data_IF_300408245873
#
_entry.id   IF_300408245873
#
_cell.length_a   1.000
_cell.length_b   1.000
_cell.length_c   1.000
_cell.angle_alpha   90.00
_cell.angle_beta   90.00
_cell.angle_gamma   90.00
#
_symmetry.space_group_name_H-M   'P 1'
#
loop_
_entity.id
_entity.type
_entity.pdbx_description
1 polymer ?
#
# COMPACT_ATOMS: atom_id res chain seq x y z
N UNK A 1 -31.54 -11.47 18.99
CA UNK A 1 -32.70 -10.71 20.12
C UNK A 1 -33.58 -10.52 19.40
N UNK A 2 -33.81 -9.58 18.08
CA UNK A 2 -35.18 -9.06 17.77
C UNK A 2 -35.90 -10.11 17.03
N UNK A 3 -35.09 -11.34 16.42
CA UNK A 3 -35.98 -12.48 15.97
C UNK A 3 -36.79 -12.95 16.63
N UNK A 4 -36.61 -13.27 18.09
CA UNK A 4 -37.10 -13.77 19.37
C UNK A 4 -38.71 -13.09 19.84
N UNK A 5 -38.10 -11.88 19.18
CA UNK A 5 -39.52 -10.53 19.49
C UNK A 5 -40.54 -10.44 18.17
N UNK A 6 -39.96 -11.70 16.85
CA UNK A 6 -41.14 -11.47 15.96
C UNK A 6 -40.76 -10.20 14.69
N UNK A 7 -39.65 -9.39 15.00
CA UNK A 7 -38.91 -8.24 15.04
C UNK A 7 -38.71 -8.80 13.30
N UNK A 8 -38.89 -8.47 12.38
CA UNK A 8 -38.22 -8.34 10.76
C UNK A 8 -37.56 -7.21 10.80
N UNK A 9 -36.44 -8.02 10.53
CA UNK A 9 -35.00 -6.82 10.37
C UNK A 9 -33.73 -7.51 8.79
N UNK A 10 -33.38 -6.03 8.75
CA UNK A 10 -32.42 -7.00 7.52
C UNK A 10 -31.02 -6.38 7.97
N UNK A 11 -30.00 -6.92 7.51
CA UNK A 11 -28.53 -7.30 8.17
C UNK A 11 -28.02 -6.53 7.12
N UNK A 12 -27.23 -5.28 7.56
CA UNK A 12 -26.31 -4.93 6.44
C UNK A 12 -24.80 -4.97 7.08
N UNK A 13 -23.98 -5.67 5.86
CA UNK A 13 -22.25 -6.33 6.32
C UNK A 13 -21.96 -6.09 5.01
N UNK A 14 -20.53 -5.03 5.17
CA UNK A 14 -19.53 -4.41 4.49
C UNK A 14 -19.26 -5.01 3.29
N UNK A 15 -19.70 -6.70 3.16
CA UNK A 15 -18.96 -7.50 1.99
C UNK A 15 -19.66 -7.42 0.85
N UNK A 16 -21.09 -7.38 0.78
CA UNK A 16 -21.75 -6.76 -0.61
C UNK A 16 -22.23 -5.55 -0.73
N UNK A 17 -21.63 -4.80 -1.80
CA UNK A 17 -22.29 -2.98 -1.58
C UNK A 17 -23.40 -2.68 -2.79
N UNK A 18 -23.91 -4.09 -3.66
CA UNK A 18 -24.82 -3.58 -4.29
C UNK A 18 -26.27 -4.67 -3.70
N UNK A 19 -25.86 -5.09 -2.80
CA UNK A 19 -27.44 -5.87 -2.07
C UNK A 19 -27.14 -5.02 -0.88
N UNK A 20 -26.39 -3.92 0.17
CA UNK A 20 -26.38 -3.12 0.61
C UNK A 20 -27.08 -2.13 0.31
N UNK A 21 -26.89 -1.91 -1.09
CA UNK A 21 -27.73 -0.25 -1.81
C UNK A 21 -28.98 -0.76 -1.58
N UNK A 22 -29.72 -1.74 -1.87
CA UNK A 22 -31.04 -2.38 -2.19
C UNK A 22 -31.72 -1.88 -0.81
N UNK A 23 -30.88 -2.66 -0.11
CA UNK A 23 -31.45 -2.70 1.54
C UNK A 23 -31.61 -1.22 2.15
N UNK A 24 -30.69 -0.44 1.77
CA UNK A 24 -30.46 0.47 2.31
C UNK A 24 -31.84 1.52 1.84
N UNK A 25 -32.28 0.93 0.52
CA UNK A 25 -33.31 2.10 -0.14
C UNK A 25 -34.44 1.63 0.54
N UNK A 26 -34.67 0.27 0.81
CA UNK A 26 -35.82 -0.32 1.98
C UNK A 26 -36.09 0.57 3.42
N UNK A 27 -34.77 0.91 3.79
CA UNK A 27 -34.37 1.05 5.34
C UNK A 27 -35.42 2.08 5.63
N UNK A 28 -35.96 3.15 4.47
CA UNK A 28 -36.94 4.10 5.15
C UNK A 28 -38.49 3.76 4.90
N UNK A 29 -39.16 2.52 4.69
CA UNK A 29 -40.12 1.89 4.71
C UNK A 29 -40.90 2.21 6.08
N UNK A 30 -42.17 2.28 6.80
CA UNK A 30 -42.87 1.81 7.62
C UNK A 30 -42.59 0.68 8.08
N UNK A 31 -42.37 0.51 9.42
CA UNK A 31 -41.73 -0.57 10.14
C UNK A 31 -40.91 -1.43 9.67
N UNK A 32 -39.57 -0.55 9.06
CA UNK A 32 -38.55 -1.24 8.64
C UNK A 32 -37.48 -1.22 9.66
N UNK A 33 -36.96 -2.05 10.02
CA UNK A 33 -35.77 -2.22 10.75
C UNK A 33 -34.06 -2.77 10.08
N UNK A 34 -33.42 -1.77 10.22
CA UNK A 34 -32.19 -2.07 9.73
C UNK A 34 -31.01 -1.78 10.65
N UNK A 35 -30.17 -3.05 10.56
CA UNK A 35 -29.36 -3.46 11.17
C UNK A 35 -27.43 -3.18 10.56
N UNK A 36 -27.15 -2.25 10.81
CA UNK A 36 -25.71 -1.94 10.16
C UNK A 36 -25.00 -2.06 10.98
N UNK A 37 -23.46 -3.20 10.48
CA UNK A 37 -22.19 -2.80 11.24
C UNK A 37 -21.40 -1.96 10.98
N UNK A 38 -20.81 -0.86 11.61
CA UNK A 38 -19.46 -0.15 11.64
C UNK A 38 -20.29 0.95 10.24
N UNK A 39 -20.01 0.66 9.12
CA UNK A 39 -19.73 1.67 7.89
C UNK A 39 -20.37 0.94 6.89
N UNK A 40 -21.07 -0.28 7.16
CA UNK A 40 -22.27 -0.35 6.14
C UNK A 40 -23.30 0.65 5.59
N UNK A 41 -23.38 0.73 4.40
CA UNK A 41 -24.48 1.15 3.87
C UNK A 41 -24.08 2.79 3.62
N UNK A 42 -22.84 3.15 4.01
CA UNK A 42 -22.09 4.95 3.71
C UNK A 42 -22.23 5.11 2.40
N UNK A 43 -23.09 6.39 2.14
CA UNK A 43 -22.93 7.02 0.70
C UNK A 43 -24.39 6.64 0.07
N UNK A 44 -24.89 5.83 0.67
CA UNK A 44 -26.70 5.77 0.28
C UNK A 44 -27.18 6.27 1.16
N UNK A 45 -28.49 7.28 0.63
CA UNK A 45 -29.52 8.34 0.92
C UNK A 45 -30.51 7.29 1.44
N UNK A 46 -31.04 7.62 2.75
CA UNK A 46 -32.19 6.63 3.00
C UNK A 46 -33.61 7.82 3.02
N UNK A 47 -33.99 7.42 1.88
CA UNK A 47 -35.16 8.69 1.74
C UNK A 47 -36.39 7.76 2.01
N UNK A 48 -37.53 8.83 2.77
CA UNK A 48 -38.89 8.20 3.70
C UNK A 48 -39.51 7.64 3.20
N UNK A 49 -40.36 6.95 3.03
CA UNK A 49 -41.52 6.17 2.14
C UNK A 49 -42.46 6.66 2.75
N UNK A 50 -43.85 6.76 1.67
CA UNK A 50 -45.21 7.25 1.98
C UNK A 50 -45.74 7.09 3.61
N UNK A 51 -46.10 7.63 4.20
CA UNK A 51 -46.55 7.11 5.40
C UNK A 51 -45.82 7.14 6.39
N UNK A 52 -44.29 7.57 6.14
CA UNK A 52 -43.29 7.46 7.19
C UNK A 52 -43.17 9.52 8.15
N UNK A 53 -43.79 10.01 7.15
CA UNK A 53 -43.39 11.78 7.35
C UNK A 53 -45.09 11.58 7.47
N UNK A 54 -45.67 11.72 8.61
CA UNK A 54 -46.92 12.15 8.86
C UNK A 54 -47.43 13.37 8.92
N UNK A 55 -46.71 14.65 8.96
CA UNK A 55 -46.88 16.16 9.19
C UNK A 55 -45.40 16.43 8.65
N UNK A 56 -45.72 17.39 7.63
CA UNK A 56 -44.99 18.54 6.96
C UNK A 56 -44.26 19.55 8.12
N UNK A 57 -45.12 20.24 8.98
CA UNK A 57 -44.17 21.18 9.55
C UNK A 57 -44.14 20.29 11.11
N UNK A 58 -43.26 19.86 11.64
CA UNK A 58 -42.96 19.36 13.15
C UNK A 58 -43.33 20.03 13.82
N UNK A 59 -44.61 19.75 14.92
CA UNK A 59 -44.57 20.59 16.22
C UNK A 59 -43.72 20.83 17.03
N UNK A 60 -42.54 19.74 17.38
CA UNK A 60 -42.22 19.62 18.29
C UNK A 60 -40.63 20.21 17.37
N UNK A 61 -40.53 20.56 16.36
CA UNK A 61 -38.77 21.28 16.17
C UNK A 61 -39.39 22.14 14.90
N UNK A 62 -40.26 22.98 14.86
CA UNK A 62 -40.42 24.28 13.71
C UNK A 62 -38.96 25.09 13.76
N UNK A 63 -39.13 25.19 12.32
CA UNK A 63 -37.92 26.56 11.81
C UNK A 63 -38.37 27.97 12.52
N UNK A 64 -37.45 28.66 12.27
CA UNK A 64 -38.11 29.66 13.22
C UNK A 64 -38.80 30.94 11.87
N UNK A 65 -40.03 30.96 12.40
CA UNK A 65 -40.96 31.75 11.47
C UNK A 65 -42.17 30.69 11.01
N UNK A 66 -42.16 29.07 10.71
CA UNK A 66 -43.20 28.24 10.48
C UNK A 66 -44.37 27.91 11.63
N UNK A 67 -45.29 28.24 11.25
CA UNK A 67 -46.20 27.28 11.83
C UNK A 67 -46.84 25.96 12.10
N UNK A 68 -46.83 25.14 12.51
CA UNK A 68 -46.98 23.76 12.87
C UNK A 68 -48.17 23.78 12.05
N UNK A 69 -48.71 22.68 11.34
CA UNK A 69 -49.36 22.09 10.33
C UNK A 69 -51.08 21.80 11.26
N UNK A 70 -50.88 21.47 12.68
CA UNK A 70 -51.57 20.99 13.13
C UNK A 70 -51.58 21.48 14.85
N UNK A 71 -52.05 22.55 15.32
CA UNK A 71 -51.85 22.42 16.75
C UNK A 71 -52.25 22.13 17.93
N UNK A 72 -53.21 20.73 17.39
CA UNK A 72 -53.48 19.95 18.72
C UNK A 72 -52.62 18.89 18.19
N UNK A 73 -51.44 18.36 16.95
CA UNK A 73 -50.85 17.41 17.07
C UNK A 73 -50.28 17.40 17.68
N UNK A 74 -49.46 18.59 18.71
CA UNK A 74 -48.24 18.51 19.92
C UNK A 74 -48.50 17.67 20.62
N UNK A 75 -49.31 17.04 20.99
CA UNK A 75 -49.80 15.88 22.14
C UNK A 75 -49.95 14.43 21.34
N UNK A 76 -50.60 14.22 20.20
CA UNK A 76 -50.32 13.42 19.37
C UNK A 76 -49.21 13.18 18.62
N UNK A 77 -48.46 13.69 18.08
CA UNK A 77 -46.86 13.48 17.81
C UNK A 77 -46.21 13.16 18.51
N UNK A 78 -46.59 13.41 20.76
CA UNK A 78 -45.25 13.26 21.09
C UNK A 78 -45.83 11.63 21.73
N UNK A 79 -47.29 11.42 21.89
CA UNK A 79 -47.17 10.08 21.82
C UNK A 79 -47.38 8.91 20.85
N UNK A 80 -47.47 9.18 19.27
CA UNK A 80 -47.14 8.67 18.43
C UNK A 80 -45.72 8.88 17.29
N UNK A 81 -44.96 9.27 18.37
CA UNK A 81 -43.44 9.04 17.79
C UNK A 81 -43.09 7.41 17.67
N UNK A 82 -42.16 7.67 16.90
CA UNK A 82 -41.46 8.63 15.75
C UNK A 82 -42.39 8.89 14.47
N UNK A 83 -42.55 10.10 13.89
CA UNK A 83 -42.14 10.49 13.17
C UNK A 83 -40.97 10.22 12.14
N UNK A 84 -40.83 9.89 10.79
CA UNK A 84 -39.50 9.78 10.10
C UNK A 84 -38.55 8.67 10.85
N UNK A 85 -37.14 9.05 10.31
CA UNK A 85 -36.27 7.89 11.17
C UNK A 85 -35.71 7.26 11.91
N UNK A 86 -35.54 6.98 12.92
CA UNK A 86 -34.82 6.69 14.15
C UNK A 86 -33.50 6.17 14.00
N UNK A 87 -32.56 6.83 14.48
CA UNK A 87 -31.21 6.14 14.34
C UNK A 87 -30.92 5.44 15.75
N UNK A 88 -30.64 4.26 16.13
CA UNK A 88 -30.21 3.81 17.09
C UNK A 88 -28.76 3.37 17.42
N UNK A 89 -27.49 3.87 17.75
CA UNK A 89 -26.60 3.40 18.18
C UNK A 89 -26.55 2.62 19.40
N UNK A 90 -25.94 1.35 18.94
CA UNK A 90 -26.10 0.28 20.02
C UNK A 90 -24.80 0.74 21.44
N UNK A 91 -23.91 1.37 20.62
CA UNK A 91 -22.64 1.24 21.12
C UNK A 91 -21.74 3.11 20.78
N UNK A 92 -21.11 4.07 21.75
CA UNK A 92 -20.27 5.00 21.07
C UNK A 92 -18.95 4.66 20.44
N UNK A 93 -18.69 4.88 19.49
CA UNK A 93 -17.09 4.60 18.46
C UNK A 93 -16.33 5.46 19.56
N UNK A 94 -14.94 5.15 19.04
CA UNK A 94 -13.97 5.54 19.67
C UNK A 94 -13.63 7.36 19.27
N UNK A 95 -14.02 7.46 17.91
CA UNK A 95 -13.98 8.83 16.97
C UNK A 95 -15.19 9.02 17.14
N UNK A 96 -15.71 10.13 17.53
CA UNK A 96 -16.83 11.16 17.62
C UNK A 96 -17.38 11.32 15.80
N UNK A 97 -16.33 11.39 14.88
CA UNK A 97 -16.97 11.11 13.89
C UNK A 97 -18.01 10.13 13.02
N UNK A 98 -17.47 9.31 13.94
CA UNK A 98 -18.44 8.23 13.28
C UNK A 98 -19.92 8.16 13.65
N UNK A 99 -19.82 8.43 15.06
CA UNK A 99 -21.07 8.46 15.70
C UNK A 99 -21.84 9.91 14.97
N UNK A 100 -21.62 10.66 14.75
CA UNK A 100 -21.57 12.23 13.82
C UNK A 100 -22.25 11.72 12.90
N UNK A 101 -21.38 10.84 12.00
CA UNK A 101 -22.09 10.24 10.43
C UNK A 101 -23.16 8.97 10.92
N UNK A 102 -23.33 8.00 11.85
CA UNK A 102 -24.56 7.25 12.26
C UNK A 102 -26.06 8.14 11.92
N UNK A 103 -25.94 9.75 13.26
CA UNK A 103 -26.67 10.41 13.50
C UNK A 103 -26.88 11.41 12.48
N UNK A 104 -26.08 11.70 11.45
CA UNK A 104 -26.46 12.54 9.94
C UNK A 104 -27.34 11.63 9.19
N UNK A 105 -27.63 10.02 9.44
CA UNK A 105 -28.62 9.44 8.59
C UNK A 105 -29.94 9.74 8.98
N UNK A 106 -30.44 10.41 10.01
CA UNK A 106 -31.97 11.23 10.09
C UNK A 106 -31.83 12.78 9.65
N UNK A 107 -32.52 13.17 9.69
CA UNK A 107 -33.01 14.67 9.93
C UNK A 107 -32.31 14.87 8.78
N UNK A 108 -32.19 14.55 7.37
CA UNK A 108 -31.88 14.88 5.76
C UNK A 108 -32.54 15.90 5.41
N UNK A 109 -32.23 16.86 4.96
CA UNK A 109 -33.23 17.47 3.93
C UNK A 109 -34.70 18.55 4.86
N UNK A 110 -34.43 18.43 6.28
CA UNK A 110 -34.89 18.81 7.23
C UNK A 110 -36.37 17.79 7.37
N UNK A 111 -36.01 16.94 7.09
CA UNK A 111 -36.77 15.58 7.56
C UNK A 111 -37.08 15.25 9.08
N UNK A 112 -38.00 14.92 9.69
CA UNK A 112 -38.43 14.54 10.80
C UNK A 112 -37.08 12.98 10.99
N UNK A 113 -36.90 13.04 12.30
CA UNK A 113 -35.91 12.06 12.76
C UNK A 113 -35.09 12.15 14.14
N UNK A 114 -35.03 11.09 14.78
CA UNK A 114 -34.47 10.98 16.25
C UNK A 114 -33.49 10.37 16.09
N UNK A 115 -32.48 10.44 17.40
CA UNK A 115 -31.20 10.03 17.52
C UNK A 115 -30.88 9.36 19.00
N UNK A 116 -30.95 8.21 19.26
CA UNK A 116 -30.43 7.63 20.70
C UNK A 116 -29.17 6.68 20.39
N UNK A 117 -28.71 7.55 21.39
CA UNK A 117 -27.11 6.49 21.67
C UNK A 117 -27.46 5.47 23.14
N UNK A 118 -27.14 4.33 22.86
CA UNK A 118 -26.92 3.12 23.90
C UNK A 118 -25.54 3.15 24.50
N UNK A 119 -24.83 3.06 25.70
CA UNK A 119 -24.24 2.58 26.81
C UNK A 119 -23.75 1.76 27.00
N UNK A 120 -23.27 0.63 27.40
CA UNK A 120 -22.93 -0.48 28.72
C UNK A 120 -21.43 -0.05 29.00
N UNK A 121 -21.41 -0.29 30.68
CA UNK A 121 -20.20 -0.55 31.49
C UNK A 121 -18.76 -1.43 30.96
N UNK A 122 -19.57 -2.32 30.50
CA UNK A 122 -19.03 -3.00 29.54
C UNK A 122 -18.37 -2.87 28.47
N UNK A 123 -18.52 -2.19 27.43
CA UNK A 123 -18.18 -1.17 26.33
C UNK A 123 -16.85 -1.37 25.90
N UNK A 124 -16.03 -1.18 24.95
CA UNK A 124 -14.60 -1.13 25.14
C UNK A 124 -14.17 0.56 25.43
N UNK A 125 -15.06 1.19 25.24
CA UNK A 125 -14.50 3.20 25.54
C UNK A 125 -14.97 2.97 26.91
N UNK A 126 -15.45 3.02 27.68
CA UNK A 126 -15.98 2.38 29.10
C UNK A 126 -14.95 1.73 29.96
N UNK A 127 -14.57 0.34 29.23
CA UNK A 127 -13.40 -0.41 29.72
C UNK A 127 -11.83 -0.04 29.37
N UNK A 128 -11.79 1.16 28.61
CA UNK A 128 -10.54 1.78 28.47
C UNK A 128 -10.15 3.03 29.46
N UNK A 129 -11.80 3.65 29.30
CA UNK A 129 -11.07 5.00 29.47
C UNK A 129 -12.34 5.45 31.08
N UNK A 130 -12.81 4.36 31.55
CA UNK A 130 -13.94 4.29 33.00
C UNK A 130 -13.19 3.90 34.13
N UNK A 131 -12.18 4.12 34.00
CA UNK A 131 -11.35 3.48 35.07
C UNK A 131 -10.79 4.59 36.86
N UNK A 132 -11.75 4.32 37.84
CA UNK A 132 -11.56 4.73 39.18
C UNK A 132 -12.93 5.82 39.68
N UNK A 133 -12.92 6.83 38.53
CA UNK A 133 -13.82 8.11 38.80
C UNK A 133 -15.12 7.60 38.61
N UNK A 134 -15.53 6.57 37.55
CA UNK A 134 -17.47 5.96 37.33
C UNK A 134 -17.43 5.29 37.59
N UNK A 135 -16.65 4.07 38.33
CA UNK A 135 -17.06 3.18 39.70
C UNK A 135 -17.44 3.88 40.26
N UNK A 136 -16.36 4.66 41.02
CA UNK A 136 -17.11 5.91 42.31
C UNK A 136 -18.02 6.07 42.30
N UNK A 137 -18.78 6.70 40.83
CA UNK A 137 -19.67 7.22 41.01
C UNK A 137 -20.97 6.51 40.61
N UNK A 138 -20.94 5.71 40.27
CA UNK A 138 -22.18 4.40 39.88
C UNK A 138 -22.05 3.95 41.30
N UNK A 139 -21.18 3.51 42.06
CA UNK A 139 -21.30 3.00 44.00
C UNK A 139 -22.50 3.99 44.54
N UNK A 140 -22.02 5.59 44.49
CA UNK A 140 -22.96 6.31 44.91
C UNK A 140 -24.15 6.17 44.22
N UNK A 141 -24.44 6.28 43.10
CA UNK A 141 -25.50 6.52 42.50
C UNK A 141 -27.24 5.23 42.54
N UNK A 142 -26.39 4.13 43.17
CA UNK A 142 -27.58 3.48 43.72
C UNK A 142 -28.63 2.96 43.00
N UNK A 143 -28.12 2.93 41.07
CA UNK A 143 -29.27 2.53 40.29
C UNK A 143 -29.53 1.12 40.17
N UNK A 144 -30.92 0.78 40.39
CA UNK A 144 -31.33 -0.70 40.31
C UNK A 144 -31.18 -1.50 39.36
N UNK A 145 -31.06 -2.88 39.13
CA UNK A 145 -30.61 -3.71 37.84
C UNK A 145 -31.72 -3.47 36.93
N UNK A 146 -31.58 -2.80 35.32
CA UNK A 146 -32.76 -2.60 34.81
C UNK A 146 -33.09 -0.95 34.70
N UNK A 147 -32.42 -0.33 35.70
CA UNK A 147 -32.96 1.44 35.21
C UNK A 147 -31.95 2.25 34.25
N UNK A 148 -32.57 3.06 32.99
CA UNK A 148 -31.73 3.37 32.47
C UNK A 148 -31.07 4.98 33.19
N UNK A 149 -29.71 4.55 33.04
CA UNK A 149 -29.04 6.19 33.59
C UNK A 149 -28.63 7.24 33.01
N UNK A 150 -29.98 8.34 33.08
CA UNK A 150 -29.96 9.08 32.34
C UNK A 150 -29.32 10.28 33.18
N UNK A 151 -27.73 10.78 33.38
CA UNK A 151 -27.19 11.72 33.91
C UNK A 151 -26.55 12.76 32.83
N UNK A 152 -26.72 14.17 32.86
CA UNK A 152 -26.18 14.73 31.94
C UNK A 152 -24.50 14.99 32.18
N UNK A 153 -24.17 14.88 33.57
CA UNK A 153 -22.39 14.80 34.07
C UNK A 153 -21.83 13.33 33.25
N UNK A 154 -22.66 12.33 32.96
CA UNK A 154 -22.84 10.91 32.04
C UNK A 154 -22.14 11.34 30.89
N UNK A 155 -22.74 11.95 30.39
CA UNK A 155 -22.54 12.25 28.57
C UNK A 155 -21.54 13.37 28.43
N UNK A 156 -21.38 14.29 29.14
CA UNK A 156 -20.05 14.98 29.65
C UNK A 156 -18.66 14.00 29.49
N UNK A 157 -18.76 13.65 30.42
CA UNK A 157 -17.99 11.87 30.61
C UNK A 157 -17.17 11.48 29.37
N UNK A 158 -18.42 11.38 29.31
CA UNK A 158 -18.56 10.14 27.71
C UNK A 158 -17.47 10.98 26.60
N UNK A 159 -17.91 12.34 26.62
CA UNK A 159 -17.35 13.04 25.33
C UNK A 159 -15.71 13.43 25.73
N UNK A 160 -15.56 13.61 27.51
CA UNK A 160 -14.20 13.54 27.61
C UNK A 160 -13.27 12.29 26.97
N UNK A 161 -13.84 10.73 27.42
CA UNK A 161 -13.57 10.33 27.29
C UNK A 161 -12.82 9.80 25.46
N UNK A 162 -13.82 10.40 25.06
CA UNK A 162 -13.84 10.36 23.03
C UNK A 162 -13.17 11.32 22.89
N UNK A 163 -12.46 12.53 23.68
CA UNK A 163 -11.70 13.34 23.12
C UNK A 163 -10.43 13.06 23.38
N UNK A 164 -10.16 12.29 24.85
CA UNK A 164 -8.81 11.96 25.15
C UNK A 164 -8.54 10.44 24.36
N UNK A 165 -9.35 9.72 23.80
CA UNK A 165 -9.00 8.63 22.62
C UNK A 165 -8.84 9.31 21.26
N UNK A 166 -9.13 9.64 20.69
CA UNK A 166 -8.94 11.07 19.65
C UNK A 166 -7.77 11.43 19.99
N UNK A 167 -7.41 11.90 20.75
CA UNK A 167 -5.51 12.62 21.26
C UNK A 167 -4.90 11.35 20.94
N UNK A 168 -4.94 10.71 21.98
CA UNK A 168 -4.21 9.30 21.97
C UNK A 168 -3.91 8.58 20.63
N UNK A 169 -4.82 8.32 19.43
CA UNK A 169 -4.94 8.09 18.41
C UNK A 169 -3.96 8.91 17.54
N UNK A 170 -4.35 10.38 17.59
CA UNK A 170 -3.86 11.48 17.01
C UNK A 170 -2.46 11.58 16.97
N UNK A 171 -1.62 11.23 18.32
CA UNK A 171 -0.43 11.17 18.71
C UNK A 171 0.60 10.15 18.15
N UNK A 172 -0.12 8.73 18.19
CA UNK A 172 0.43 7.93 17.59
C UNK A 172 0.64 8.08 15.92
N UNK A 173 -0.75 8.48 15.77
CA UNK A 173 -0.58 8.85 14.07
C UNK A 173 0.44 10.08 13.84
N UNK A 174 0.53 11.05 14.76
CA UNK A 174 1.97 12.02 14.50
C UNK A 174 3.11 11.02 14.56
N UNK A 175 3.07 10.09 15.18
CA UNK A 175 4.44 9.51 15.68
C UNK A 175 4.74 8.83 14.24
N UNK A 176 3.79 7.87 14.04
CA UNK A 176 3.78 7.19 12.31
C UNK A 176 4.46 8.17 11.80
N UNK A 177 3.59 9.36 10.88
CA UNK A 177 3.92 10.08 10.26
C UNK A 177 5.46 10.91 10.38
N UNK A 178 5.98 11.10 11.74
CA UNK A 178 6.90 11.71 12.19
C UNK A 178 8.43 11.00 11.29
N UNK A 179 8.04 9.53 11.47
CA UNK A 179 8.95 8.34 10.68
C UNK A 179 8.72 8.82 9.71
N UNK A 180 7.62 8.42 8.61
CA UNK A 180 7.47 7.84 7.56
C UNK A 180 7.72 9.27 6.58
N UNK A 181 7.80 10.93 7.27
CA UNK A 181 8.57 12.14 6.92
C UNK A 181 9.80 12.00 6.64
N UNK A 182 10.57 11.02 6.87
CA UNK A 182 12.16 11.33 6.97
C UNK A 182 12.50 10.30 5.60
N UNK A 183 11.44 8.71 5.70
CA UNK A 183 11.67 8.03 4.38
C UNK A 183 11.29 9.10 3.01
N UNK A 184 9.98 9.61 3.29
CA UNK A 184 9.74 10.56 2.24
C UNK A 184 10.67 11.67 1.61
N UNK A 185 10.99 12.41 2.22
CA UNK A 185 12.55 13.22 2.12
C UNK A 185 13.66 12.38 1.45
N UNK A 186 13.96 11.39 1.89
CA UNK A 186 14.95 10.32 1.07
C UNK A 186 14.30 10.07 -0.44
N UNK A 187 12.86 9.30 -0.28
CA UNK A 187 12.41 8.98 -1.69
C UNK A 187 12.05 10.26 -2.47
N UNK A 188 12.06 11.31 -2.04
CA UNK A 188 12.13 12.18 -3.46
C UNK A 188 13.23 12.69 -3.57
N UNK A 189 14.31 12.58 -3.06
CA UNK A 189 15.57 12.42 -3.64
C UNK A 189 15.96 11.72 -4.18
N UNK A 190 16.04 10.40 -4.28
CA UNK A 190 16.65 9.02 -4.89
C UNK A 190 15.23 9.18 -6.30
N UNK A 191 13.97 9.39 -6.09
CA UNK A 191 12.91 9.49 -7.36
C UNK A 191 12.89 10.28 -8.45
N UNK A 192 13.66 11.81 -7.84
CA UNK A 192 14.38 12.70 -8.54
C UNK A 192 15.34 12.26 -10.07
N UNK A 193 16.37 11.70 -8.83
CA UNK A 193 17.40 11.10 -9.43
C UNK A 193 17.42 10.45 -10.39
N UNK A 194 16.10 9.26 -10.29
CA UNK A 194 15.88 8.21 -10.97
C UNK A 194 15.60 8.64 -12.41
N UNK A 195 14.03 9.66 -11.80
CA UNK A 195 13.31 10.34 -13.45
C UNK A 195 14.17 11.21 -13.65
N UNK A 196 15.72 11.48 -13.47
CA UNK A 196 16.68 12.11 -14.44
C UNK A 196 17.05 11.22 -15.42
N UNK A 197 17.70 10.45 -14.86
CA UNK A 197 18.40 9.22 -15.63
C UNK A 197 17.03 8.32 -16.54
N UNK A 198 15.91 8.31 -16.36
CA UNK A 198 14.92 7.75 -17.35
C UNK A 198 14.90 8.77 -18.24
N UNK A 199 14.61 10.04 -17.79
CA UNK A 199 14.06 11.08 -19.17
C UNK A 199 14.81 11.54 -19.82
N UNK A 200 16.35 10.53 -20.20
CA UNK A 200 17.11 10.30 -20.94
C UNK A 200 18.32 12.06 -21.30
N UNK A 201 17.82 12.58 -20.24
CA UNK A 201 19.26 13.66 -20.03
C UNK A 201 20.61 13.33 -20.16
N UNK A 202 21.52 13.97 -20.56
CA UNK A 202 22.61 13.09 -20.75
C UNK A 202 23.69 13.29 -19.02
N UNK A 203 23.19 11.95 -18.77
CA UNK A 203 24.01 11.71 -17.09
C UNK A 203 25.63 12.03 -17.18
N UNK A 204 26.46 12.13 -18.50
CA UNK A 204 27.88 11.87 -18.41
C UNK A 204 28.44 12.72 -17.19
N UNK A 205 27.38 14.07 -17.20
CA UNK A 205 28.05 14.86 -16.10
C UNK A 205 27.56 14.75 -14.96
N UNK A 206 26.94 14.68 -14.40
CA UNK A 206 26.54 13.89 -13.42
C UNK A 206 27.48 12.58 -12.47
N UNK A 207 27.82 11.64 -13.95
CA UNK A 207 28.79 10.69 -13.52
C UNK A 207 29.85 10.70 -13.19
N UNK A 208 30.35 12.00 -13.79
CA UNK A 208 31.70 13.19 -13.60
C UNK A 208 31.82 13.18 -12.20
N UNK A 209 31.14 13.96 -11.68
CA UNK A 209 30.71 15.04 -10.45
C UNK A 209 30.72 13.28 -9.65
N UNK A 210 29.61 11.93 -10.11
CA UNK A 210 30.14 11.34 -8.85
C UNK A 210 31.22 10.25 -8.68
N UNK A 211 32.15 10.55 -9.53
CA UNK A 211 33.67 10.44 -9.51
C UNK A 211 34.00 10.80 -9.00
N UNK A 212 34.39 12.51 -9.36
CA UNK A 212 34.79 13.33 -8.30
C UNK A 212 34.86 13.20 -6.92
N UNK A 213 33.32 13.26 -6.63
CA UNK A 213 32.87 13.01 -5.01
C UNK A 213 33.55 11.85 -4.43
N UNK A 214 33.90 11.03 -4.92
CA UNK A 214 34.13 9.40 -4.70
C UNK A 214 35.80 9.71 -4.42
N UNK A 215 36.22 10.56 -5.69
CA UNK A 215 38.04 11.13 -5.18
C UNK A 215 38.12 11.59 -4.19
N UNK A 216 37.34 12.64 -3.90
CA UNK A 216 37.59 13.71 -2.74
C UNK A 216 37.24 12.90 -1.70
N UNK A 217 36.60 12.17 -1.03
CA UNK A 217 36.26 11.32 0.12
C UNK A 217 37.86 10.63 -0.05
N UNK A 218 38.06 10.17 -0.79
CA UNK A 218 39.31 8.77 -0.80
C UNK A 218 40.84 9.56 -0.43
N UNK A 219 40.99 11.19 -1.26
CA UNK A 219 41.71 11.58 -1.20
C UNK A 219 42.09 11.80 0.64
N UNK A 220 40.79 12.75 1.01
CA UNK A 220 41.23 13.48 2.25
C UNK A 220 41.05 12.32 3.43
N UNK A 221 40.73 11.25 3.48
CA UNK A 221 40.49 9.83 4.14
C UNK A 221 42.29 9.43 3.97
N UNK A 222 43.27 9.26 3.24
CA UNK A 222 44.45 9.17 2.67
C UNK A 222 45.47 9.88 2.67
N UNK A 223 45.16 11.73 2.87
CA UNK A 223 45.93 12.89 2.76
C UNK A 223 45.35 13.82 3.70
N UNK A 224 45.99 13.43 5.60
CA UNK A 224 45.41 14.72 6.38
C UNK A 224 46.18 15.49 6.02
N UNK A 225 45.21 16.88 6.52
CA UNK A 225 45.19 17.76 6.45
C UNK A 225 46.49 18.16 7.29
N UNK A 226 47.47 19.30 6.49
CA UNK A 226 48.64 19.37 7.08
C UNK A 226 49.86 18.23 7.24
N UNK A 227 49.73 17.17 6.32
CA UNK A 227 50.59 16.51 6.03
C UNK A 227 51.50 16.59 4.77
N UNK A 228 52.85 16.45 4.89
CA UNK A 228 53.94 16.48 3.41
C UNK A 228 53.14 15.68 2.64
N UNK A 229 53.43 15.74 0.93
CA UNK A 229 53.30 14.43 0.21
C UNK A 229 53.73 13.24 0.22
N UNK A 230 54.81 13.23 0.77
CA UNK A 230 55.80 12.01 0.87
C UNK A 230 54.95 11.53 2.47
N UNK A 231 54.32 11.69 2.99
CA UNK A 231 53.75 10.63 3.78
C UNK A 231 52.41 10.40 3.97
N UNK A 232 51.69 10.77 2.14
CA UNK A 232 50.45 10.40 1.69
C UNK A 232 50.48 8.91 1.63
N UNK A 233 49.36 8.14 1.70
CA UNK A 233 49.48 6.82 1.64
C UNK A 233 49.07 6.82 -0.32
N UNK A 234 50.29 6.57 -0.86
CA UNK A 234 49.90 6.65 -2.48
C UNK A 234 49.93 5.21 -2.69
N UNK A 235 50.05 4.29 -2.03
CA UNK A 235 49.75 2.56 -1.87
C UNK A 235 48.29 2.30 -2.45
N UNK A 236 47.62 3.38 -1.19
CA UNK A 236 46.03 3.28 -0.99
C UNK A 236 45.49 3.88 -2.43
N UNK A 237 45.57 5.25 -2.79
CA UNK A 237 44.99 5.96 -3.56
C UNK A 237 45.63 4.99 -4.70
N UNK A 238 46.28 5.05 -5.00
CA UNK A 238 46.82 4.28 -6.79
C UNK A 238 45.76 2.63 -6.44
N UNK A 239 45.63 1.66 -5.55
CA UNK A 239 45.09 0.54 -5.71
C UNK A 239 43.90 0.98 -5.73
N UNK A 240 43.37 2.02 -5.54
CA UNK A 240 41.67 2.60 -5.18
C UNK A 240 41.38 2.71 -6.52
N UNK A 241 42.05 3.46 -7.02
CA UNK A 241 42.22 3.87 -9.07
C UNK A 241 42.27 3.16 -9.43
N UNK A 242 43.14 1.67 -9.24
CA UNK A 242 43.80 0.55 -10.79
C UNK A 242 42.46 -0.25 -10.52
N UNK A 243 41.78 -0.27 -9.27
CA UNK A 243 40.64 -1.89 -8.86
C UNK A 243 39.91 -1.06 -9.28
N UNK A 244 39.15 0.06 -9.75
CA UNK A 244 37.95 0.76 -10.35
C UNK A 244 37.98 1.06 -11.56
N UNK A 245 39.30 1.83 -12.03
CA UNK A 245 39.79 2.46 -13.38
C UNK A 245 40.61 1.58 -13.90
N UNK A 246 40.71 1.01 -15.42
CA UNK A 246 41.32 0.33 -16.05
C UNK A 246 42.29 1.39 -16.69
N UNK A 247 43.20 1.98 -15.27
CA UNK A 247 44.50 2.54 -15.41
C UNK A 247 45.71 2.40 -14.66
N UNK A 248 46.65 2.47 -15.42
CA UNK A 248 47.87 2.26 -15.16
C UNK A 248 48.53 3.55 -14.70
N UNK A 249 47.79 4.02 -13.42
CA UNK A 249 48.65 5.33 -12.57
C UNK A 249 49.91 5.48 -12.27
N UNK A 250 51.06 5.76 -13.05
CA UNK A 250 52.49 6.21 -12.90
C UNK A 250 52.19 7.20 -12.58
N UNK A 251 52.59 7.97 -11.58
CA UNK A 251 53.22 9.45 -11.11
C UNK A 251 54.45 9.85 -11.31
N UNK A 252 54.81 10.01 -12.49
CA UNK A 252 56.47 10.62 -12.85
C UNK A 252 56.74 11.67 -11.78
N UNK A 253 56.00 12.78 -12.00
CA UNK A 253 55.73 13.79 -10.83
C UNK A 253 55.03 13.90 -9.65
N UNK A 254 55.23 13.82 -8.42
CA UNK A 254 53.90 13.99 -7.30
C UNK A 254 53.40 15.09 -7.51
N UNK A 255 52.16 15.21 -7.31
CA UNK A 255 51.63 16.42 -6.92
C UNK A 255 51.63 17.29 -5.46
N UNK A 256 51.99 18.26 -5.78
CA UNK A 256 52.12 18.96 -3.95
C UNK A 256 50.91 19.39 -2.92
N UNK A 257 49.77 19.65 -4.00
CA UNK A 257 48.90 19.35 -2.97
C UNK A 257 47.66 18.79 -3.80
N UNK A 258 46.79 18.26 -2.54
CA UNK A 258 45.63 17.31 -3.09
C UNK A 258 44.91 17.73 -4.06
N UNK A 259 44.20 19.23 -3.79
CA UNK A 259 43.80 19.70 -5.45
C UNK A 259 44.66 19.58 -6.39
N UNK A 260 45.82 19.36 -6.71
CA UNK A 260 46.46 18.82 -7.96
C UNK A 260 46.36 17.64 -8.23
N UNK A 261 46.25 16.83 -6.99
CA UNK A 261 46.15 16.07 -7.49
C UNK A 261 45.06 14.88 -7.79
N UNK A 262 43.74 15.66 -7.48
CA UNK A 262 42.60 15.70 -7.59
C UNK A 262 42.06 16.13 -8.82
N UNK A 263 42.98 17.12 -9.24
CA UNK A 263 42.64 17.53 -10.57
C UNK A 263 43.23 16.65 -11.95
N UNK A 264 44.62 15.84 -11.31
CA UNK A 264 45.27 15.28 -12.48
C UNK A 264 44.79 14.08 -12.47
N UNK A 265 44.04 13.40 -11.51
CA UNK A 265 43.52 12.11 -11.75
C UNK A 265 42.27 12.76 -12.62
N UNK A 266 41.43 13.39 -12.22
CA UNK A 266 40.67 13.48 -12.89
C UNK A 266 40.70 13.90 -14.44
N UNK A 267 41.30 14.24 -14.54
CA UNK A 267 41.74 14.68 -15.89
C UNK A 267 42.19 13.40 -16.57
N UNK A 268 42.83 12.38 -15.98
CA UNK A 268 43.13 10.96 -16.63
C UNK A 268 41.79 10.45 -16.62
N UNK A 269 41.12 10.17 -15.48
CA UNK A 269 39.80 9.56 -15.90
C UNK A 269 39.02 10.24 -17.06
N UNK A 270 38.75 11.69 -16.71
CA UNK A 270 38.15 11.77 -18.42
C UNK A 270 38.49 11.73 -19.83
N UNK A 271 40.24 11.72 -19.96
CA UNK A 271 40.45 10.67 -20.87
C UNK A 271 40.24 9.83 -21.47
N UNK A 272 40.32 8.80 -19.86
CA UNK A 272 39.61 7.09 -20.12
C UNK A 272 38.26 7.34 -20.24
N UNK A 273 37.40 7.84 -19.90
CA UNK A 273 36.26 8.01 -20.32
C UNK A 273 35.75 8.30 -21.61
N UNK A 274 36.56 9.22 -22.08
CA UNK A 274 36.43 9.39 -23.41
C UNK A 274 36.74 8.65 -24.68
N UNK A 275 37.65 8.23 -24.54
CA UNK A 275 38.88 6.55 -25.27
C UNK A 275 37.49 5.77 -25.08
N UNK A 276 37.05 5.41 -23.69
CA UNK A 276 35.96 4.46 -24.08
C UNK A 276 34.58 4.72 -24.84
N UNK A 277 34.17 6.34 -24.93
CA UNK A 277 33.23 6.84 -25.33
C UNK A 277 33.25 6.34 -27.32
N UNK A 278 34.36 6.85 -27.47
CA UNK A 278 35.04 6.74 -28.85
C UNK A 278 35.34 5.15 -29.33
N UNK A 279 35.38 4.15 -28.53
CA UNK A 279 35.17 2.83 -28.61
C UNK A 279 34.12 2.12 -28.81
N UNK A 280 33.02 2.67 -27.47
CA UNK A 280 31.45 1.88 -27.74
C UNK A 280 30.64 2.64 -28.80
N UNK A 281 30.33 4.13 -28.88
CA UNK A 281 30.05 4.99 -30.03
C UNK A 281 28.96 5.63 -28.57
N UNK A 282 28.45 6.75 -28.70
CA UNK A 282 27.62 7.36 -28.22
C UNK A 282 26.43 7.16 -27.72
N UNK A 283 25.78 6.65 -28.48
CA UNK A 283 24.09 5.81 -28.22
C UNK A 283 24.52 5.21 -27.66
N UNK A 284 25.48 4.10 -27.65
CA UNK A 284 25.70 2.71 -26.55
C UNK A 284 26.20 2.89 -25.32
N UNK A 285 26.63 4.33 -25.76
CA UNK A 285 27.43 4.59 -24.15
C UNK A 285 26.67 5.31 -23.17
N UNK A 286 25.79 5.94 -23.66
CA UNK A 286 24.78 6.68 -22.76
C UNK A 286 23.49 5.78 -22.58
N UNK A 287 23.31 4.30 -23.74
CA UNK A 287 22.38 3.74 -23.09
C UNK A 287 23.00 2.88 -21.93
N UNK A 288 24.41 2.40 -21.88
CA UNK A 288 25.11 1.68 -20.87
C UNK A 288 24.98 2.55 -19.33
N UNK A 289 25.16 3.92 -19.40
CA UNK A 289 24.97 4.74 -18.17
C UNK A 289 24.28 4.49 -18.02
N UNK A 290 22.79 4.66 -18.32
CA UNK A 290 21.29 5.16 -17.88
C UNK A 290 21.35 3.22 -17.26
N UNK A 291 21.61 2.08 -18.53
CA UNK A 291 21.19 0.87 -17.45
C UNK A 291 21.67 0.49 -16.38
N UNK A 292 23.17 1.09 -16.40
CA UNK A 292 24.07 1.21 -15.15
C UNK A 292 23.88 1.90 -14.06
N UNK A 293 23.29 2.94 -13.83
CA UNK A 293 22.67 4.26 -13.23
C UNK A 293 21.38 3.34 -12.94
N UNK A 294 20.59 3.08 -13.26
CA UNK A 294 19.33 2.62 -12.72
C UNK A 294 19.29 1.29 -12.11
N UNK A 295 20.08 0.53 -12.62
CA UNK A 295 19.67 -0.77 -11.84
C UNK A 295 20.93 -0.79 -10.59
N UNK A 296 21.24 -0.28 -10.28
CA UNK A 296 22.60 -0.20 -9.12
C UNK A 296 21.91 1.25 -8.27
N UNK A 297 21.01 2.35 -8.28
CA UNK A 297 19.76 2.67 -7.95
C UNK A 297 18.64 1.87 -7.38
N UNK A 298 18.14 0.92 -8.02
CA UNK A 298 17.10 0.22 -7.64
C UNK A 298 17.51 -0.48 -6.80
N UNK A 299 18.50 -1.23 -6.93
CA UNK A 299 19.49 -2.25 -6.30
C UNK A 299 19.54 -1.55 -4.43
N UNK A 300 20.53 -0.57 -4.72
CA UNK A 300 20.73 0.01 -3.23
C UNK A 300 19.73 0.53 -2.50
N UNK A 301 18.79 1.41 -2.97
CA UNK A 301 17.66 1.65 -2.47
C UNK A 301 16.89 0.20 -2.08
N UNK A 302 16.76 -0.39 -2.90
CA UNK A 302 15.74 -2.12 -1.76
C UNK A 302 16.60 -2.09 -0.71
N UNK A 303 18.17 -2.65 -0.92
CA UNK A 303 19.17 -2.73 0.42
C UNK A 303 18.70 -1.73 1.60
N UNK A 304 18.90 -0.47 1.16
CA UNK A 304 18.43 0.93 2.09
C UNK A 304 16.81 0.50 2.69
N UNK A 305 16.02 0.39 1.76
CA UNK A 305 14.78 -0.12 2.80
C UNK A 305 14.40 -1.04 3.19
N UNK A 306 15.17 -1.81 3.13
CA UNK A 306 15.48 -3.37 4.22
C UNK A 306 15.76 -2.81 5.65
N UNK A 307 17.06 -2.14 5.62
CA UNK A 307 17.96 -1.69 6.23
C UNK A 307 17.31 -0.37 7.14
N UNK A 308 16.55 0.37 7.07
CA UNK A 308 15.17 1.05 7.22
C UNK A 308 14.17 0.76 8.07
N UNK A 309 13.30 -0.28 7.41
CA UNK A 309 12.91 -0.85 8.49
C UNK A 309 13.59 -2.14 9.45
N UNK A 310 14.41 -2.41 9.57
CA UNK A 310 14.53 -3.14 10.97
C UNK A 310 15.33 -2.15 11.68
N UNK A 311 15.96 -0.75 11.34
CA UNK A 311 16.36 0.46 12.15
C UNK A 311 15.01 0.70 12.96
N UNK A 312 13.61 0.88 12.12
CA UNK A 312 12.90 1.23 12.56
C UNK A 312 12.09 0.15 13.79
N UNK A 313 12.14 -1.03 13.47
CA UNK A 313 11.52 -2.07 14.56
C UNK A 313 13.13 -2.17 15.97
N UNK A 314 14.22 -1.75 15.77
CA UNK A 314 15.07 -1.87 16.61
C UNK A 314 15.16 -0.44 17.59
N UNK A 315 15.08 0.74 16.98
CA UNK A 315 15.24 1.98 17.91
C UNK A 315 14.03 2.20 18.80
N UNK A 316 13.12 1.84 19.14
CA UNK A 316 12.42 1.80 20.21
C UNK A 316 12.93 0.89 21.80
N UNK A 317 14.20 0.15 21.36
CA UNK A 317 14.63 -0.43 22.59
C UNK A 317 16.16 1.04 22.79
N UNK A 318 16.45 2.23 21.64
CA UNK A 318 16.97 3.04 22.47
C UNK A 318 16.30 3.97 23.78
N UNK A 319 14.94 4.00 23.53
CA UNK A 319 14.11 4.94 24.40
C UNK A 319 14.87 4.31 26.02
N UNK A 320 15.16 2.98 26.40
CA UNK A 320 15.21 2.97 27.66
C UNK A 320 16.20 3.37 28.28
N UNK A 321 17.23 4.20 27.37
CA UNK A 321 18.32 4.99 27.97
C UNK A 321 17.85 6.38 28.10
N UNK A 322 16.50 6.34 28.23
CA UNK A 322 15.90 8.02 28.30
C UNK A 322 16.12 8.69 26.81
N UNK A 323 16.62 8.33 25.89
CA UNK A 323 17.05 9.40 24.62
C UNK A 323 15.60 8.86 23.46
N UNK A 324 15.42 9.75 22.56
CA UNK A 324 14.30 10.28 22.65
C UNK A 324 14.24 9.33 20.81
N UNK A 325 13.54 8.08 20.39
CA UNK A 325 14.04 7.00 20.14
C UNK A 325 13.72 7.80 18.34
N UNK A 326 12.92 8.62 18.02
CA UNK A 326 12.46 9.78 16.60
C UNK A 326 13.70 10.81 16.37
N UNK A 327 14.48 10.99 17.06
CA UNK A 327 15.96 11.82 17.27
C UNK A 327 17.17 10.69 16.82
N UNK A 328 17.21 9.98 17.37
CA UNK A 328 17.95 9.14 17.08
C UNK A 328 17.97 7.75 15.91
N UNK A 329 16.64 7.69 15.77
CA UNK A 329 15.93 7.48 14.46
C UNK A 329 16.64 8.25 13.04
N UNK A 330 15.53 9.47 13.19
CA UNK A 330 16.54 10.55 12.34
C UNK A 330 17.90 10.82 12.16
N UNK A 331 19.03 10.38 12.73
CA UNK A 331 20.40 10.66 12.90
C UNK A 331 20.49 9.55 12.28
N UNK A 332 20.67 8.47 12.78
CA UNK A 332 20.86 7.10 12.05
C UNK A 332 20.47 6.91 10.31
N UNK A 333 19.15 7.25 10.09
CA UNK A 333 18.51 7.62 8.63
C UNK A 333 19.39 8.55 8.16
N UNK A 334 19.87 9.77 8.19
CA UNK A 334 20.52 10.37 7.71
C UNK A 334 21.98 9.67 7.28
N UNK A 335 22.66 9.63 8.08
CA UNK A 335 24.12 8.86 8.15
C UNK A 335 24.09 7.48 6.77
N UNK A 336 23.09 6.41 7.33
CA UNK A 336 22.47 6.01 6.26
C UNK A 336 21.87 5.99 4.97
N UNK A 337 21.35 7.09 4.72
CA UNK A 337 21.11 7.93 3.70
C UNK A 337 22.47 8.19 2.67
N UNK A 338 23.20 8.87 3.77
CA UNK A 338 24.29 9.02 3.08
C UNK A 338 25.34 8.28 2.84
N UNK A 339 25.70 7.03 3.37
CA UNK A 339 26.43 5.85 2.95
C UNK A 339 25.96 5.48 2.00
N UNK A 340 24.54 5.25 1.72
CA UNK A 340 23.64 4.80 0.03
C UNK A 340 24.62 5.55 -0.76
N UNK A 341 24.27 6.89 -0.86
CA UNK A 341 24.70 7.78 -1.76
C UNK A 341 25.92 7.70 -2.46
N UNK A 342 26.79 7.35 -1.43
CA UNK A 342 28.51 7.43 -1.47
C UNK A 342 28.52 5.90 -2.12
N UNK A 343 28.02 4.84 -1.71
CA UNK A 343 28.08 3.19 -2.43
C UNK A 343 27.21 3.30 -3.75
N UNK A 344 26.14 4.08 -4.18
CA UNK A 344 25.32 4.39 -5.93
C UNK A 344 26.78 5.20 -6.37
N UNK A 345 27.38 6.29 -5.99
CA UNK A 345 28.28 7.06 -6.84
C UNK A 345 29.34 6.06 -6.96
N UNK A 346 29.99 5.06 -5.82
CA UNK A 346 31.17 4.67 -6.28
C UNK A 346 30.80 2.76 -6.85
N UNK A 347 29.33 2.71 -6.61
CA UNK A 347 29.04 1.41 -7.58
C UNK A 347 29.01 1.57 -8.91
N UNK A 348 28.05 2.95 -9.20
CA UNK A 348 27.91 3.40 -10.65
C UNK A 348 29.28 3.49 -11.09
N UNK A 349 30.30 4.35 -10.73
CA UNK A 349 31.81 4.64 -10.92
C UNK A 349 32.51 3.59 -11.46
N UNK A 350 32.15 2.34 -11.09
CA UNK A 350 33.03 1.18 -11.05
C UNK A 350 32.32 0.07 -12.13
N UNK A 351 31.27 0.27 -12.07
CA UNK A 351 30.51 -0.41 -13.07
C UNK A 351 30.65 -0.01 -14.46
N UNK A 352 30.71 1.45 -14.88
CA UNK A 352 30.95 1.73 -16.01
C UNK A 352 32.17 1.20 -16.51
N UNK A 353 33.00 1.19 -16.00
CA UNK A 353 34.63 0.77 -16.60
C UNK A 353 34.32 -0.67 -16.58
N UNK A 354 33.70 -1.28 -16.37
CA UNK A 354 33.52 -2.61 -16.15
C UNK A 354 32.62 -3.50 -17.40
N UNK A 355 31.77 -2.68 -17.46
CA UNK A 355 30.77 -3.60 -18.44
C UNK A 355 31.42 -3.19 -20.04
N UNK A 356 31.48 -5.03 -20.39
CA UNK A 356 31.88 -5.44 -21.95
C UNK A 356 30.56 -5.38 -22.81
N UNK A 357 30.38 -4.48 -23.72
CA UNK A 357 29.19 -5.23 -24.65
C UNK A 357 30.02 -6.15 -25.20
N UNK A 358 29.26 -7.55 -25.07
CA UNK A 358 29.17 -8.76 -25.91
C UNK A 358 28.97 -8.23 -26.66
N UNK A 359 29.65 -9.17 -28.14
CA UNK A 359 29.22 -8.44 -29.61
C UNK A 359 27.90 -9.35 -29.56
N UNK A 360 26.90 -8.76 -30.15
CA UNK A 360 25.15 -9.26 -30.77
C UNK A 360 25.52 -10.88 -31.42
N UNK A 361 26.34 -11.53 -31.22
CA UNK A 361 26.22 -13.14 -31.32
C UNK A 361 24.74 -13.07 -30.75
N UNK A 362 23.86 -12.48 -31.20
CA UNK A 362 22.32 -13.53 -30.75
C UNK A 362 22.67 -14.97 -31.10
N UNK A 363 22.63 -15.07 -29.78
CA UNK A 363 22.84 -16.74 -29.43
C UNK A 363 21.10 -17.07 -30.58
N UNK A 364 21.00 -17.81 -31.54
CA UNK A 364 20.07 -18.33 -32.39
C UNK A 364 19.19 -18.88 -31.12
N UNK A 365 17.68 -17.92 -31.52
CA UNK A 365 16.96 -18.29 -30.48
C UNK A 365 16.21 -19.72 -31.07
N UNK A 366 16.79 -20.54 -30.25
CA UNK A 366 16.72 -22.27 -30.32
C UNK A 366 15.10 -21.82 -31.19
N UNK A 367 15.51 -22.47 -32.74
CA UNK A 367 14.66 -22.57 -33.44
C UNK A 367 13.77 -24.26 -33.16
N UNK A 368 12.37 -23.64 -32.11
CA UNK A 368 11.73 -24.20 -31.39
C UNK A 368 11.94 -25.81 -31.40
N UNK A 369 11.45 -25.77 -30.48
CA UNK A 369 11.59 -27.41 -29.73
C UNK A 369 10.98 -28.55 -30.36
N UNK A 370 11.90 -29.32 -31.61
CA UNK A 370 11.40 -29.81 -32.26
C UNK A 370 11.41 -31.52 -31.44
N UNK A 371 10.27 -31.50 -30.40
CA UNK A 371 9.98 -32.81 -30.37
C UNK A 371 10.56 -33.53 -31.31
N UNK A 372 10.71 -34.00 -31.56
CA UNK A 372 11.52 -35.50 -32.18
C UNK A 372 10.49 -36.62 -31.71
N UNK A 373 9.44 -36.62 -31.70
CA UNK A 373 8.32 -37.81 -31.68
C UNK A 373 8.81 -38.65 -32.24
N UNK A 374 9.74 -39.81 -31.44
CA UNK A 374 9.98 -41.18 -32.52
C UNK A 374 7.79 -41.70 -32.25
N UNK A 375 7.78 -41.60 -33.14
CA UNK A 375 6.84 -42.51 -33.74
C UNK A 375 6.18 -43.43 -33.10
N UNK A 376 5.25 -42.89 -31.51
CA UNK A 376 5.15 -44.60 -30.80
C UNK A 376 4.23 -45.02 -31.47
N UNK A 377 5.00 -46.42 -31.58
CA UNK A 377 4.33 -47.89 -32.18
C UNK A 377 2.83 -47.50 -32.34
N UNK A 378 2.30 -48.09 -32.90
CA UNK A 378 0.67 -48.04 -33.26
C UNK A 378 0.12 -48.97 -32.22
N UNK A 379 -1.02 -48.79 -32.10
CA UNK A 379 -1.60 -49.89 -30.42
C UNK A 379 -2.25 -51.18 -31.61
N UNK A 380 -1.67 -51.48 -32.93
CA UNK A 380 -1.49 -52.45 -33.84
C UNK A 380 -0.47 -53.18 -33.72
N UNK A 381 0.70 -52.85 -33.23
CA UNK A 381 1.81 -53.55 -33.09
C UNK A 381 2.03 -53.90 -31.89
N UNK A 382 0.96 -53.40 -30.55
CA UNK A 382 1.11 -54.03 -29.46
C UNK A 382 -0.10 -55.69 -29.36
N UNK A 383 -0.80 -55.79 -29.95
CA UNK A 383 -1.64 -56.91 -30.00
C UNK A 383 -0.74 -58.26 -30.12
N UNK A 384 0.49 -58.20 -30.80
CA UNK A 384 1.29 -59.69 -31.51
C UNK A 384 1.48 -60.32 -30.26
N UNK A 385 2.03 -59.42 -28.89
CA UNK A 385 3.05 -60.14 -28.12
C UNK A 385 2.03 -60.61 -26.82
N UNK A 386 1.21 -61.21 -26.57
CA UNK A 386 0.68 -61.65 -25.84
C UNK A 386 0.61 -62.94 -25.38
N UNK A 387 1.56 -63.97 -24.68
CA UNK A 387 1.26 -65.63 -24.12
C UNK A 387 2.26 -64.65 -22.86
N UNK A 388 1.24 -65.22 -21.37
CA UNK A 388 1.46 -64.95 -20.15
C UNK A 388 2.36 -65.76 -19.10
N UNK A 389 3.02 -65.21 -18.04
CA UNK A 389 3.14 -65.70 -16.74
C UNK A 389 3.67 -65.17 -15.62
N UNK A 390 3.33 -65.27 -14.57
CA UNK A 390 2.50 -64.39 -13.56
C UNK A 390 3.47 -63.53 -12.22
N UNK A 391 3.17 -62.64 -11.65
CA UNK A 391 3.60 -62.49 -10.03
C UNK A 391 3.05 -60.96 -9.74
N UNK A 392 1.84 -61.02 -8.92
CA UNK A 392 1.68 -59.91 -7.67
C UNK A 392 1.42 -58.60 -8.18
N UNK A 393 -0.08 -57.95 -7.88
CA UNK A 393 0.07 -56.44 -7.48
C UNK A 393 0.00 -56.33 -5.88
N UNK A 394 0.26 -55.05 -5.64
CA UNK A 394 -1.10 -53.95 -5.35
C UNK A 394 -0.63 -52.41 -6.04
N UNK A 395 -1.09 -51.91 -6.83
CA UNK A 395 -2.06 -51.30 -6.04
C UNK A 395 -1.92 -50.04 -5.48
N UNK A 396 -1.64 -48.87 -6.24
CA UNK A 396 -2.26 -47.04 -5.56
C UNK A 396 -2.45 -46.15 -6.67
N UNK A 397 -3.77 -45.93 -6.04
CA UNK A 397 -5.05 -44.88 -7.34
C UNK A 397 -4.41 -43.29 -6.75
N UNK A 398 -4.36 -42.78 -8.38
CA UNK A 398 -4.48 -41.16 -8.01
C UNK A 398 -4.99 -40.96 -9.32
N UNK A 399 -5.86 -39.74 -9.21
CA UNK A 399 -7.14 -38.99 -9.92
C UNK A 399 -6.04 -38.12 -11.04
N UNK A 400 -6.99 -38.35 -12.09
CA UNK A 400 -6.72 -37.73 -13.18
C UNK A 400 -7.32 -36.25 -12.99
N UNK A 401 -6.96 -35.09 -13.18
CA UNK A 401 -7.12 -33.22 -13.29
C UNK A 401 -7.42 -33.34 -14.83
N UNK A 402 -8.68 -33.26 -15.03
CA UNK A 402 -8.85 -32.23 -16.53
C UNK A 402 -8.52 -30.89 -16.99
N UNK A 403 -7.70 -30.99 -17.80
CA UNK A 403 -7.54 -29.41 -18.19
C UNK A 403 -8.58 -29.15 -18.98
N UNK A 404 -9.08 -27.35 -19.51
CA UNK A 404 -10.09 -27.36 -20.25
C UNK A 404 -9.74 -27.16 -21.44
N UNK A 405 -10.45 -27.13 -22.63
CA UNK A 405 -10.95 -27.14 -24.15
C UNK A 405 -10.92 -25.94 -24.76
N UNK A 406 -9.99 -25.68 -25.41
CA UNK A 406 -10.38 -24.39 -26.01
C UNK A 406 -11.50 -24.33 -27.19
N UNK A 407 -12.20 -23.85 -27.47
CA UNK A 407 -13.37 -23.95 -28.65
C UNK A 407 -12.52 -23.43 -29.72
N UNK A 408 -12.91 -24.50 -31.06
CA UNK A 408 -12.54 -24.20 -32.39
C UNK A 408 -13.76 -23.78 -33.10
N UNK A 409 -13.44 -23.29 -34.19
CA UNK A 409 -14.63 -23.04 -35.35
C UNK A 409 -14.30 -23.96 -36.43
N UNK A 410 -15.34 -23.82 -37.16
CA UNK A 410 -15.88 -25.00 -38.36
C UNK A 410 -14.57 -25.29 -39.03
N UNK A 411 -13.34 -24.67 -39.03
CA UNK A 411 -12.19 -24.04 -40.04
C UNK A 411 -11.07 -24.59 -38.75
N UNK A 412 -11.23 -25.01 -37.97
CA UNK A 412 -9.87 -25.46 -36.47
C UNK A 412 -9.52 -24.16 -36.46
N UNK A 413 -9.74 -23.23 -36.73
CA UNK A 413 -9.07 -21.70 -36.10
C UNK A 413 -9.84 -21.47 -34.50
N UNK A 414 -8.70 -21.08 -33.92
CA UNK A 414 -8.74 -20.70 -32.54
C UNK A 414 -10.49 -19.12 -32.36
N UNK A 415 -11.74 -19.47 -32.14
CA UNK A 415 -12.58 -18.41 -31.99
C UNK A 415 -11.93 -17.24 -30.68
N UNK A 416 -11.71 -15.88 -31.44
CA UNK A 416 -11.58 -14.71 -30.06
C UNK A 416 -12.68 -14.45 -29.47
N UNK A 417 -13.11 -13.98 -29.06
CA UNK A 417 -13.56 -13.58 -27.60
C UNK A 417 -14.88 -12.40 -28.45
N UNK A 418 -14.31 -11.64 -29.88
CA UNK A 418 -15.49 -10.84 -30.36
C UNK A 418 -15.97 -11.32 -31.86
N UNK A 419 -15.56 -12.61 -31.69
CA UNK A 419 -15.47 -13.14 -33.43
C UNK A 419 -16.87 -13.65 -33.38
N UNK A 420 -17.04 -14.26 -34.24
CA UNK A 420 -18.91 -14.80 -34.82
C UNK A 420 -18.75 -15.89 -33.87
N UNK A 421 -19.99 -16.28 -33.00
CA UNK A 421 -19.51 -17.65 -32.51
C UNK A 421 -19.94 -18.66 -34.17
N UNK A 422 -19.07 -19.94 -33.26
CA UNK A 422 -19.44 -20.79 -34.28
C UNK A 422 -20.70 -21.70 -34.36
N UNK A 423 -21.50 -21.53 -33.40
CA UNK A 423 -22.91 -22.18 -33.37
C UNK A 423 -23.96 -21.44 -34.21
N UNK A 424 -23.23 -20.88 -35.38
CA UNK A 424 -23.87 -20.17 -36.60
C UNK A 424 -25.00 -19.21 -36.09
N UNK A 425 -25.09 -18.66 -34.74
CA UNK A 425 -25.93 -17.94 -34.03
C UNK A 425 -26.22 -16.50 -34.96
N UNK A 426 -25.12 -15.82 -35.69
CA UNK A 426 -24.78 -14.70 -36.15
C UNK A 426 -24.46 -13.76 -34.99
N UNK A 427 -24.45 -14.04 -33.90
CA UNK A 427 -24.01 -12.68 -32.45
C UNK A 427 -22.66 -13.39 -32.38
N UNK A 428 -21.68 -12.23 -31.67
CA UNK A 428 -20.33 -12.65 -30.91
C UNK A 428 -20.25 -13.87 -30.39
N UNK A 429 -19.30 -14.21 -30.10
CA UNK A 429 -18.74 -15.25 -29.17
C UNK A 429 -18.72 -15.35 -27.76
N UNK A 430 -18.85 -14.00 -27.37
CA UNK A 430 -18.83 -13.29 -26.12
C UNK A 430 -20.47 -13.60 -25.51
N UNK A 431 -21.19 -13.29 -26.25
CA UNK A 431 -22.41 -13.12 -26.32
C UNK A 431 -23.19 -14.33 -26.30
N UNK A 432 -23.10 -15.49 -26.96
CA UNK A 432 -23.58 -16.71 -27.45
C UNK A 432 -22.91 -18.14 -26.20
N UNK A 433 -21.71 -18.53 -27.33
CA UNK A 433 -21.42 -19.60 -26.22
C UNK A 433 -20.46 -19.50 -25.16
N UNK A 434 -20.01 -18.43 -24.86
CA UNK A 434 -19.17 -18.66 -23.94
C UNK A 434 -19.66 -17.69 -22.95
N UNK A 435 -21.13 -17.56 -22.72
CA UNK A 435 -21.94 -17.74 -21.91
C UNK A 435 -22.52 -18.80 -21.29
N UNK A 436 -22.46 -20.14 -22.16
CA UNK A 436 -23.10 -21.57 -21.88
C UNK A 436 -22.02 -21.69 -21.01
N UNK A 437 -20.85 -21.53 -21.48
CA UNK A 437 -19.56 -22.51 -20.53
C UNK A 437 -19.32 -21.87 -19.76
N UNK A 438 -19.90 -20.56 -19.02
CA UNK A 438 -19.37 -20.35 -17.26
C UNK A 438 -20.54 -20.79 -16.30
#
# INVERSE_FOLDING_TARGET
MLTRKGIKHSVLNAKHHQKEAEIVKTAGQPGSVTIATNMAGRGTDIKLGEGVVKCNVCAILPEPGQKPDHPEWEKKCREDMPCGLCIIGTERHEARRIDRQLRGRSGRQGDPGSTKFFLSLEDDLMRLFGSDRMATMMERLHSEEGEPITHPLISRTIEYAQKKVEEMNFSIRKRVLDYDDVMNKQREVIYKLRGDIVRGENIKDRILEMIEDSLEVVIDENCPPRTYPEEWNWDAIIGWVQARFPLDVKFDEKPETPEDLLETLMTRIREAYNRREKELGEENMRSIERVVALTTVDSAWKEHLYEMDYLREGIGLRGYGGLDPLIEYKKEAYQMFSDLMDRISNEVANKIFRVQIAPDEMPERPTRFVLTHQPAMSAADLARRSQPQPGERPEMRRVASSAPKTPRGPDGKKVGRNDPCPCGSGKKYKHCCMLKEQ
#
